data_IF_224941274583
#
_entry.id   IF_224941274583
#
_cell.length_a   1.000
_cell.length_b   1.000
_cell.length_c   1.000
_cell.angle_alpha   90.00
_cell.angle_beta   90.00
_cell.angle_gamma   90.00
#
_symmetry.space_group_name_H-M   'P 1'
#
loop_
_entity.id
_entity.type
_entity.pdbx_description
1 polymer ?
#
# COMPACT_ATOMS: atom_id res chain seq x y z
N UNK A 1 -11.00 -19.03 1.41
CA UNK A 1 -9.80 -18.54 0.27
C UNK A 1 -9.11 -16.92 1.76
N UNK A 2 -8.58 -16.94 2.77
CA UNK A 2 -9.09 -16.39 3.83
C UNK A 2 -7.91 -15.40 3.59
N UNK A 3 -8.55 -13.97 3.95
CA UNK A 3 -8.61 -12.51 3.65
C UNK A 3 -7.49 -12.36 5.09
N UNK A 4 -7.32 -12.98 5.96
CA UNK A 4 -6.86 -12.86 7.35
C UNK A 4 -5.48 -12.92 6.58
N UNK A 5 -4.54 -13.18 5.48
CA UNK A 5 -3.72 -13.74 5.64
C UNK A 5 -2.63 -12.70 5.26
N UNK A 6 -3.20 -11.54 4.13
CA UNK A 6 -2.74 -10.03 3.80
C UNK A 6 -1.92 -9.06 4.16
N UNK A 7 -3.16 -9.72 5.81
CA UNK A 7 -2.88 -8.59 6.74
C UNK A 7 -1.17 -8.60 8.02
N UNK A 8 -1.40 -10.20 7.96
CA UNK A 8 0.05 -10.74 8.34
C UNK A 8 1.32 -10.52 7.82
N UNK A 9 0.92 -10.95 6.20
CA UNK A 9 1.84 -10.50 5.04
C UNK A 9 2.74 -8.99 5.10
N UNK A 10 1.50 -8.32 5.52
CA UNK A 10 2.56 -6.59 5.86
C UNK A 10 2.87 -6.34 7.15
N UNK A 11 3.85 -5.73 6.98
CA UNK A 11 4.61 -5.42 8.28
C UNK A 11 4.33 -3.33 8.65
N UNK A 12 4.13 -2.90 7.90
CA UNK A 12 4.00 -1.56 7.86
C UNK A 12 3.81 -0.99 6.92
N UNK A 13 2.80 0.03 6.85
CA UNK A 13 2.25 0.66 5.41
C UNK A 13 2.46 2.58 5.72
N UNK A 14 2.32 2.86 4.87
CA UNK A 14 2.21 4.46 4.48
C UNK A 14 1.95 5.02 3.32
N UNK A 15 1.02 5.63 3.41
CA UNK A 15 0.44 6.00 2.04
C UNK A 15 0.32 7.69 2.11
N UNK A 16 1.14 8.51 0.55
CA UNK A 16 1.64 9.78 0.71
C UNK A 16 0.89 9.89 -1.07
N UNK A 17 0.03 11.46 -0.97
CA UNK A 17 -0.45 12.09 -2.01
C UNK A 17 1.17 12.48 -2.52
N UNK A 18 0.91 12.79 -3.84
CA UNK A 18 1.96 13.04 -4.73
C UNK A 18 1.38 13.45 -5.85
N UNK A 19 1.61 14.73 -6.05
CA UNK A 19 0.74 15.73 -7.31
C UNK A 19 1.18 15.03 -8.34
N UNK A 20 0.50 14.84 -9.21
CA UNK A 20 0.37 14.11 -10.31
C UNK A 20 -0.16 14.76 -11.65
N UNK A 21 0.61 15.24 -12.48
CA UNK A 21 0.57 16.03 -13.70
C UNK A 21 -0.70 16.20 -14.15
N UNK A 22 -1.37 14.86 -14.34
CA UNK A 22 -2.27 14.30 -15.10
C UNK A 22 -3.51 14.12 -14.38
N UNK A 23 -3.54 13.82 -13.08
CA UNK A 23 -4.96 13.60 -12.31
C UNK A 23 -4.84 14.57 -11.00
N UNK A 24 -4.00 15.72 -10.67
CA UNK A 24 -3.92 16.59 -9.91
C UNK A 24 -3.20 15.74 -8.51
N UNK A 25 -3.48 14.29 -7.97
CA UNK A 25 -3.51 13.86 -7.02
C UNK A 25 -3.09 12.62 -7.51
N UNK A 26 -2.29 11.75 -7.14
CA UNK A 26 -2.26 10.12 -6.98
C UNK A 26 -1.91 9.92 -5.48
N UNK A 27 -2.38 8.57 -5.22
CA UNK A 27 -2.12 7.58 -3.87
C UNK A 27 -1.18 7.30 -4.40
N UNK A 28 0.26 6.81 -3.38
CA UNK A 28 1.50 5.57 -3.27
C UNK A 28 1.40 5.74 -2.10
N UNK A 29 0.99 4.18 -2.12
CA UNK A 29 1.39 3.29 -0.69
C UNK A 29 2.92 2.51 -0.99
N UNK A 30 3.50 3.18 0.49
CA UNK A 30 5.10 2.17 0.69
C UNK A 30 4.49 1.32 1.81
N UNK A 31 4.77 0.03 1.34
CA UNK A 31 4.57 -1.17 2.45
C UNK A 31 5.72 -1.72 2.51
N UNK A 32 5.82 -2.63 3.60
CA UNK A 32 7.06 -3.24 4.49
C UNK A 32 6.43 -4.72 4.75
N UNK A 33 7.06 -5.56 3.88
CA UNK A 33 6.84 -6.73 3.69
C UNK A 33 6.94 -7.44 5.21
N UNK A 34 6.32 -8.21 5.77
CA UNK A 34 6.77 -8.78 6.98
C UNK A 34 7.35 -10.24 6.40
N UNK A 35 8.66 -10.77 7.22
CA UNK A 35 9.74 -11.47 6.76
C UNK A 35 9.28 -12.71 6.28
N UNK A 36 9.74 -13.15 4.96
CA UNK A 36 9.76 -14.04 4.25
C UNK A 36 8.25 -14.01 3.58
N UNK A 37 7.37 -12.81 3.61
CA UNK A 37 6.40 -12.66 2.56
C UNK A 37 6.44 -12.59 1.31
N UNK A 38 5.57 -13.13 0.30
CA UNK A 38 6.22 -13.08 -0.90
C UNK A 38 4.98 -12.13 -1.29
N UNK A 39 3.69 -11.42 -0.57
CA UNK A 39 2.81 -10.59 -1.21
C UNK A 39 3.61 -9.79 -2.56
N UNK A 40 2.67 -9.78 -3.09
CA UNK A 40 2.72 -8.68 -4.43
C UNK A 40 2.12 -7.23 -4.10
N UNK A 41 2.18 -6.54 -5.63
CA UNK A 41 1.36 -5.07 -5.47
C UNK A 41 0.28 -5.46 -5.77
N UNK A 42 -0.12 -6.55 -6.69
CA UNK A 42 -1.37 -7.03 -7.22
C UNK A 42 -2.56 -7.72 -5.83
N UNK A 43 -1.85 -8.55 -5.26
CA UNK A 43 -2.29 -9.32 -3.88
C UNK A 43 -3.24 -8.07 -3.05
N UNK A 44 -1.99 -7.04 -3.07
CA UNK A 44 -2.49 -5.80 -2.13
C UNK A 44 -3.73 -5.13 -3.10
N UNK A 45 -3.67 -4.37 -3.99
CA UNK A 45 -4.56 -4.02 -5.11
C UNK A 45 -6.03 -4.64 -4.86
N UNK A 46 -6.02 -6.03 -5.20
CA UNK A 46 -7.14 -6.81 -5.13
C UNK A 46 -7.74 -7.17 -3.62
N UNK A 47 -7.24 -6.34 -3.12
CA UNK A 47 -7.47 -6.95 -1.62
C UNK A 47 -8.33 -5.04 -1.12
N UNK A 48 -7.44 -4.12 -1.86
CA UNK A 48 -8.54 -2.82 -1.76
C UNK A 48 -9.52 -2.73 -2.81
N UNK A 49 -9.80 -3.11 -4.00
CA UNK A 49 -10.75 -3.05 -4.87
C UNK A 49 -12.01 -3.52 -3.79
N UNK A 50 -12.15 -4.72 -2.69
CA UNK A 50 -13.35 -4.86 -2.52
C UNK A 50 -13.84 -4.66 -1.14
N UNK A 51 -12.57 -3.21 -0.62
CA UNK A 51 -12.74 -2.37 0.83
C UNK A 51 -13.02 -1.04 0.25
N UNK A 52 -12.33 0.01 -0.58
CA UNK A 52 -11.88 1.30 -1.06
C UNK A 52 -12.70 1.53 -2.28
N UNK A 53 -13.18 2.78 -2.03
CA UNK A 53 -13.34 3.14 -4.14
C UNK A 53 -11.98 3.48 -4.60
N UNK A 54 -12.42 3.06 -5.80
CA UNK A 54 -11.48 3.28 -7.06
C UNK A 54 -10.05 4.06 -6.88
N UNK A 55 -10.65 5.35 -6.63
CA UNK A 55 -10.03 6.63 -6.44
C UNK A 55 -9.24 6.96 -5.22
N UNK A 56 -9.14 5.88 -4.56
CA UNK A 56 -8.73 5.52 -2.97
C UNK A 56 -7.28 4.72 -3.20
N UNK A 57 -7.13 3.62 -3.89
CA UNK A 57 -6.50 3.17 -4.39
C UNK A 57 -5.41 3.22 -4.78
N UNK A 58 -3.82 2.71 -3.91
CA UNK A 58 -2.74 3.26 -4.71
C UNK A 58 -2.23 2.69 -5.95
N UNK A 59 -2.44 3.96 -6.75
CA UNK A 59 -1.69 3.72 -8.09
C UNK A 59 -0.55 3.20 -8.01
N UNK A 60 0.27 3.56 -6.76
CA UNK A 60 1.89 2.92 -7.02
C UNK A 60 2.13 2.22 -5.74
N UNK A 61 2.54 1.22 -5.42
CA UNK A 61 2.57 -0.11 -4.35
C UNK A 61 4.70 -0.13 -4.45
N UNK A 62 4.99 0.46 -3.51
CA UNK A 62 6.47 0.39 -3.80
C UNK A 62 6.79 -0.23 -2.81
N UNK A 63 7.76 -1.80 -2.48
CA UNK A 63 8.05 -2.22 -1.29
C UNK A 63 9.26 -2.08 -0.92
N UNK A 64 9.64 -1.87 0.65
CA UNK A 64 11.07 -1.69 1.07
C UNK A 64 11.19 -2.29 2.47
N UNK A 65 12.31 -2.23 2.86
CA UNK A 65 12.76 -3.39 3.48
C UNK A 65 12.96 -2.21 4.97
N UNK A 66 13.12 -0.90 4.56
CA UNK A 66 13.90 -0.46 5.45
C UNK A 66 12.88 -0.31 6.96
N UNK A 67 13.18 -0.77 7.88
CA UNK A 67 12.84 -0.73 9.43
C UNK A 67 12.95 1.23 10.05
N UNK A 68 13.24 1.57 9.24
CA UNK A 68 12.84 3.40 9.48
C UNK A 68 11.42 3.77 9.54
N UNK A 69 10.72 3.91 10.97
CA UNK A 69 9.10 4.45 11.00
C UNK A 69 8.57 5.49 9.86
N UNK A 70 7.63 4.97 8.99
CA UNK A 70 7.00 5.89 8.06
C UNK A 70 6.27 6.73 9.04
N UNK A 71 6.11 7.28 10.37
CA UNK A 71 5.56 8.41 10.81
C UNK A 71 5.30 9.38 9.94
N UNK A 72 4.65 8.81 8.67
CA UNK A 72 4.19 10.39 8.00
C UNK A 72 2.78 10.22 7.46
N UNK A 73 2.05 10.86 8.83
CA UNK A 73 0.55 11.15 8.67
C UNK A 73 0.09 11.74 7.65
N UNK A 74 -0.97 11.33 6.78
CA UNK A 74 -1.70 11.71 5.82
C UNK A 74 -2.11 13.16 6.16
N UNK A 75 -2.13 14.03 4.93
CA UNK A 75 -3.10 15.20 5.01
C UNK A 75 -3.91 14.37 4.32
#
# INVERSE_FOLDING_TARGET
MTLHRLIADVQDVAVIGKPHKEWGETVIAIVVKAKGSRVTAEDIRNYLVDKLAKYKIPREIIFTVIGRKAHGIVG
#
